data_IF_953240364605
#
_entry.id   IF_953240364605
#
_cell.length_a   1.000
_cell.length_b   1.000
_cell.length_c   1.000
_cell.angle_alpha   90.00
_cell.angle_beta   90.00
_cell.angle_gamma   90.00
#
_symmetry.space_group_name_H-M   'P 1'
#
loop_
_entity.id
_entity.type
_entity.pdbx_description
1 polymer ?
#
# COMPACT_ATOMS: atom_id res chain seq x y z
N UNK A 1 -27.03 37.33 26.32
CA UNK A 1 -26.02 38.00 26.19
C UNK A 1 -26.11 39.43 25.76
N UNK A 2 -26.35 40.08 26.46
CA UNK A 2 -26.31 41.98 26.46
C UNK A 2 -24.56 41.97 25.49
N UNK A 3 -25.43 42.29 24.07
CA UNK A 3 -24.66 42.82 22.95
C UNK A 3 -23.44 44.45 23.77
N UNK A 4 -24.16 44.74 24.06
CA UNK A 4 -23.88 46.34 24.83
C UNK A 4 -22.37 45.98 25.94
N UNK A 5 -22.06 44.85 25.99
CA UNK A 5 -20.84 44.50 27.21
C UNK A 5 -19.84 44.82 25.79
N UNK A 6 -19.96 44.12 24.74
CA UNK A 6 -18.95 44.47 23.34
C UNK A 6 -18.85 45.55 23.45
N UNK A 7 -19.78 46.61 22.99
CA UNK A 7 -19.80 48.07 22.77
C UNK A 7 -18.74 48.93 23.93
N UNK A 8 -19.17 48.57 25.26
CA UNK A 8 -18.55 49.07 26.31
C UNK A 8 -17.55 48.76 26.78
N UNK A 9 -16.67 47.69 25.85
CA UNK A 9 -15.34 47.07 26.42
C UNK A 9 -14.59 46.77 25.07
N UNK A 10 -13.84 47.45 24.06
CA UNK A 10 -13.45 47.37 23.12
C UNK A 10 -11.97 46.45 23.12
N UNK A 11 -11.61 46.78 23.75
CA UNK A 11 -10.15 46.08 24.34
C UNK A 11 -10.64 44.32 24.67
N UNK A 12 -11.85 43.88 25.23
CA UNK A 12 -12.52 42.60 25.45
C UNK A 12 -12.99 41.96 24.32
N UNK A 13 -13.38 42.68 23.24
CA UNK A 13 -13.98 42.37 21.78
C UNK A 13 -12.63 42.05 20.64
N UNK A 14 -11.63 43.09 20.73
CA UNK A 14 -10.57 42.67 20.20
C UNK A 14 -10.05 41.33 20.33
N UNK A 15 -9.75 40.55 21.73
CA UNK A 15 -9.07 39.74 22.54
C UNK A 15 -10.08 39.01 21.68
N UNK A 16 -10.93 38.55 21.72
CA UNK A 16 -11.84 37.52 21.42
C UNK A 16 -11.62 37.37 20.28
N UNK A 17 -11.46 38.34 19.30
CA UNK A 17 -11.71 38.33 17.99
C UNK A 17 -10.07 38.07 17.45
N UNK A 18 -9.03 38.35 18.33
CA UNK A 18 -8.02 37.71 18.13
C UNK A 18 -8.05 36.35 18.57
N UNK A 19 -8.58 35.72 19.39
CA UNK A 19 -8.11 33.95 19.79
C UNK A 19 -9.19 33.43 18.73
N UNK A 20 -10.35 34.02 18.44
CA UNK A 20 -11.12 33.30 17.13
C UNK A 20 -10.38 32.80 16.00
N UNK A 21 -9.84 34.64 15.60
CA UNK A 21 -8.84 34.11 14.33
C UNK A 21 -7.74 33.23 14.56
N UNK A 22 -7.01 33.51 15.25
CA UNK A 22 -5.84 32.45 16.04
C UNK A 22 -6.28 30.93 16.11
N UNK A 23 -7.80 30.37 16.29
CA UNK A 23 -8.15 29.63 16.63
C UNK A 23 -8.21 28.67 15.12
N UNK A 24 -9.02 29.38 14.38
CA UNK A 24 -9.29 29.01 13.14
C UNK A 24 -8.66 29.25 11.98
N UNK A 25 -7.17 30.00 12.44
CA UNK A 25 -5.99 29.41 11.69
C UNK A 25 -5.21 27.84 12.24
N UNK A 26 -5.40 27.94 13.38
CA UNK A 26 -5.25 26.48 13.96
C UNK A 26 -6.05 25.33 13.04
N UNK A 27 -7.09 25.48 13.09
CA UNK A 27 -7.51 24.55 12.78
C UNK A 27 -7.31 24.13 11.48
N UNK A 28 -7.55 25.52 10.43
CA UNK A 28 -7.20 25.03 8.87
C UNK A 28 -6.06 24.40 8.68
N UNK A 29 -4.50 24.72 9.68
CA UNK A 29 -3.70 23.68 9.17
C UNK A 29 -3.74 22.28 10.04
N UNK A 30 -4.38 22.53 10.69
CA UNK A 30 -4.66 20.63 11.02
C UNK A 30 -5.70 19.69 10.96
N UNK A 31 -6.64 20.45 10.23
CA UNK A 31 -7.41 19.83 9.33
C UNK A 31 -6.44 18.50 8.32
N UNK A 32 -6.80 17.70 8.56
CA UNK A 32 -6.69 16.91 7.14
C UNK A 32 -7.44 17.03 6.03
N UNK A 33 -6.17 17.17 4.62
CA UNK A 33 -6.80 18.04 3.42
C UNK A 33 -6.57 16.12 2.65
N UNK A 34 -7.99 14.57 3.11
CA UNK A 34 -8.72 13.94 2.89
C UNK A 34 -10.03 14.37 1.67
N UNK A 35 -9.97 14.07 0.47
CA UNK A 35 -11.07 14.33 -0.43
C UNK A 35 -12.05 13.25 -0.20
N UNK A 36 -11.23 11.67 0.59
CA UNK A 36 -12.06 10.47 0.89
C UNK A 36 -11.12 9.94 1.84
N UNK A 37 -11.92 9.09 2.81
CA UNK A 37 -11.16 8.31 3.79
C UNK A 37 -10.65 7.50 2.90
N UNK A 38 -9.47 7.05 3.60
CA UNK A 38 -8.47 5.68 2.97
C UNK A 38 -9.44 4.68 3.74
N UNK A 39 -10.29 4.50 2.98
CA UNK A 39 -11.62 2.91 3.48
C UNK A 39 -10.32 1.57 3.24
N UNK A 40 -9.97 1.56 2.12
CA UNK A 40 -9.62 0.17 2.02
C UNK A 40 -7.67 0.30 2.53
N UNK A 41 -8.40 -1.22 3.68
CA UNK A 41 -7.38 -1.58 4.52
C UNK A 41 -5.84 -1.71 3.74
N UNK A 42 -4.91 -1.20 4.45
CA UNK A 42 -3.36 -1.45 3.91
C UNK A 42 -3.08 -3.02 3.49
N UNK A 43 -2.69 -2.97 2.58
CA UNK A 43 -2.52 -4.52 2.21
C UNK A 43 -0.67 -5.06 1.90
N UNK A 44 -0.06 -6.14 2.14
CA UNK A 44 1.04 -6.69 2.26
C UNK A 44 0.91 -7.96 1.52
N UNK A 45 2.00 -8.00 0.44
CA UNK A 45 1.57 -9.38 -0.84
C UNK A 45 3.10 -9.62 -0.61
N UNK A 46 3.30 -11.16 -0.15
CA UNK A 46 4.69 -11.51 -0.15
C UNK A 46 4.39 -12.93 -1.38
N UNK A 47 5.41 -12.93 -2.34
CA UNK A 47 5.36 -13.94 -3.68
C UNK A 47 6.70 -14.14 -3.28
N UNK A 48 6.73 -15.70 -3.38
CA UNK A 48 7.55 -16.48 -4.03
C UNK A 48 7.13 -17.78 -5.01
N UNK A 49 8.33 -18.05 -5.59
CA UNK A 49 8.60 -18.98 -6.89
C UNK A 49 9.45 -20.33 -6.51
N UNK A 50 8.32 -21.83 -6.93
CA UNK A 50 9.07 -22.64 -6.91
C UNK A 50 8.88 -23.34 -8.22
N UNK A 51 9.66 -23.09 -9.22
CA UNK A 51 9.78 -23.84 -10.43
C UNK A 51 9.64 -25.55 -10.48
N UNK A 52 8.64 -25.47 -11.34
CA UNK A 52 8.59 -27.26 -11.29
C UNK A 52 7.61 -27.91 -10.62
N UNK A 53 7.22 -26.98 -9.50
CA UNK A 53 6.19 -27.77 -8.15
C UNK A 53 4.85 -27.51 -9.00
N UNK A 54 3.92 -27.82 -8.15
CA UNK A 54 3.00 -28.41 -9.09
C UNK A 54 2.01 -27.49 -7.64
N UNK A 55 0.73 -26.80 -7.39
CA UNK A 55 0.15 -26.01 -6.59
C UNK A 55 -0.08 -26.57 -5.25
N UNK A 56 -0.24 -28.08 -5.21
CA UNK A 56 -0.37 -28.81 -4.36
C UNK A 56 1.04 -28.77 -3.00
N UNK A 57 2.16 -29.03 -4.34
CA UNK A 57 3.42 -29.02 -3.28
C UNK A 57 3.90 -27.85 -2.94
N UNK A 58 2.93 -26.61 -3.66
CA UNK A 58 3.92 -25.04 -3.24
C UNK A 58 2.56 -24.52 -1.97
N UNK A 59 1.60 -25.11 -2.26
CA UNK A 59 0.41 -24.89 -0.82
C UNK A 59 1.73 -25.39 0.22
N UNK A 60 1.69 -26.96 0.55
CA UNK A 60 2.43 -27.79 1.43
C UNK A 60 3.95 -27.06 1.71
N UNK A 61 4.64 -26.99 0.92
CA UNK A 61 6.34 -26.25 1.19
C UNK A 61 6.95 -25.59 1.01
N UNK A 62 5.68 -24.11 0.59
CA UNK A 62 6.30 -23.19 0.79
C UNK A 62 5.06 -22.09 1.41
N UNK A 63 3.78 -21.85 1.65
CA UNK A 63 2.54 -21.54 1.84
C UNK A 63 2.11 -21.71 2.97
N UNK A 64 2.60 -22.92 3.43
CA UNK A 64 2.01 -23.38 4.98
C UNK A 64 3.37 -22.95 5.77
N UNK A 65 4.72 -22.90 5.76
CA UNK A 65 5.69 -22.26 6.73
C UNK A 65 5.47 -20.78 6.58
N UNK A 66 5.22 -20.51 5.54
CA UNK A 66 5.30 -18.80 5.08
C UNK A 66 3.96 -18.35 6.12
N UNK A 67 2.74 -18.91 5.82
CA UNK A 67 1.26 -18.51 6.83
C UNK A 67 1.82 -19.06 8.27
N UNK A 68 2.60 -19.92 8.60
CA UNK A 68 2.42 -19.96 9.82
C UNK A 68 3.83 -19.01 10.40
N UNK A 69 4.33 -18.50 9.95
CA UNK A 69 5.76 -17.49 10.82
C UNK A 69 4.79 -16.44 10.52
N UNK A 70 3.83 -15.74 9.34
CA UNK A 70 3.62 -14.39 8.92
C UNK A 70 2.06 -14.60 10.33
N UNK A 71 1.47 -15.27 10.34
CA UNK A 71 0.35 -15.48 11.42
C UNK A 71 0.39 -14.76 13.32
N UNK A 72 -0.28 -13.79 13.05
CA UNK A 72 0.12 -13.18 14.39
C UNK A 72 0.79 -11.77 14.23
N UNK A 73 1.01 -11.20 12.85
CA UNK A 73 1.68 -9.94 12.62
C UNK A 73 0.67 -8.50 13.43
N UNK A 74 1.48 -7.65 13.67
CA UNK A 74 0.76 -7.01 14.38
C UNK A 74 -0.17 -6.18 13.63
N UNK A 75 -1.28 -6.18 14.29
CA UNK A 75 -2.82 -5.32 13.33
C UNK A 75 -3.03 -5.66 11.92
N UNK A 76 -2.59 -7.14 11.91
CA UNK A 76 -3.26 -8.03 10.82
C UNK A 76 -4.86 -8.62 11.08
N UNK A 77 -5.07 -9.05 9.95
CA UNK A 77 -7.16 -8.81 10.53
C UNK A 77 -7.20 -10.32 9.67
N UNK A 78 -6.63 -10.66 8.34
CA UNK A 78 -6.34 -11.94 7.83
C UNK A 78 -5.87 -12.12 6.56
N UNK A 79 -5.45 -13.12 6.18
CA UNK A 79 -4.17 -13.44 5.08
C UNK A 79 -5.28 -14.29 3.69
N UNK A 80 -4.63 -14.12 2.72
CA UNK A 80 -5.38 -15.16 1.59
C UNK A 80 -4.07 -15.67 0.97
N UNK A 81 -4.29 -16.88 0.82
CA UNK A 81 -2.71 -17.71 -0.56
C UNK A 81 -3.31 -18.04 -1.77
N UNK A 82 -2.57 -18.10 -2.79
CA UNK A 82 -2.81 -18.38 -4.15
C UNK A 82 -1.71 -19.18 -4.48
N UNK A 83 -2.31 -20.21 -4.97
CA UNK A 83 -0.91 -21.35 -5.77
C UNK A 83 -1.47 -21.59 -6.86
N UNK A 84 -0.35 -21.91 -7.90
CA UNK A 84 -0.41 -21.81 -9.31
C UNK A 84 0.10 -23.48 -9.40
N UNK A 85 0.07 -23.75 -10.24
CA UNK A 85 0.45 -25.13 -11.08
C UNK A 85 1.82 -25.02 -11.70
N UNK A 86 2.30 -23.61 -12.06
CA UNK A 86 3.60 -23.02 -12.83
C UNK A 86 4.69 -22.81 -11.50
N UNK A 87 3.94 -22.84 -9.96
CA UNK A 87 5.27 -23.15 -8.88
C UNK A 87 5.15 -21.63 -8.57
N UNK A 88 4.16 -20.58 -8.59
CA UNK A 88 4.06 -19.30 -8.16
C UNK A 88 3.29 -19.56 -6.97
N UNK A 89 3.68 -18.46 -5.73
CA UNK A 89 2.63 -18.54 -4.55
C UNK A 89 2.34 -17.24 -3.89
N UNK A 90 1.71 -16.52 -3.78
CA UNK A 90 1.10 -15.73 -3.57
C UNK A 90 0.65 -15.63 -2.34
N UNK A 91 1.01 -14.93 -1.25
CA UNK A 91 0.61 -14.40 -0.08
C UNK A 91 -0.47 -12.98 0.10
N UNK A 92 -1.32 -12.53 0.39
CA UNK A 92 -1.69 -11.05 0.70
C UNK A 92 -2.57 -10.94 2.18
N UNK A 93 -2.01 -10.61 2.95
CA UNK A 93 -1.85 -9.96 4.31
C UNK A 93 -2.36 -8.49 4.13
N UNK A 94 -3.71 -8.34 5.33
CA UNK A 94 -4.77 -7.57 5.21
C UNK A 94 -4.83 -6.92 6.26
N UNK A 95 -4.24 -5.96 6.77
CA UNK A 95 -4.43 -5.05 8.42
C UNK A 95 -5.42 -4.01 8.41
N UNK A 96 -5.36 -3.75 9.43
CA UNK A 96 -6.78 -2.73 10.08
C UNK A 96 -6.54 -1.61 9.61
N UNK A 97 -7.60 -0.82 8.91
CA UNK A 97 -7.51 0.64 8.48
C UNK A 97 -7.31 1.36 9.24
N UNK A 98 -6.14 1.80 9.07
CA UNK A 98 -5.27 3.12 9.72
C UNK A 98 -3.58 2.94 10.05
N UNK A 99 -3.76 1.30 10.27
CA UNK A 99 -2.27 0.80 10.00
C UNK A 99 -1.00 1.46 9.31
N UNK A 100 0.06 1.82 9.94
CA UNK A 100 0.85 2.42 9.13
C UNK A 100 1.49 1.15 7.58
N UNK A 101 1.29 0.93 6.58
CA UNK A 101 1.65 0.31 5.42
C UNK A 101 2.97 -0.10 5.01
N UNK A 102 3.87 1.09 6.09
CA UNK A 102 5.66 0.78 5.96
C UNK A 102 5.57 -0.08 6.80
N UNK A 103 5.29 0.31 8.13
CA UNK A 103 5.52 -0.96 9.34
C UNK A 103 4.83 -1.85 8.99
N UNK A 104 3.67 -2.13 8.80
CA UNK A 104 3.03 -3.39 7.88
C UNK A 104 4.28 -4.68 7.17
N UNK A 105 4.42 -4.14 5.97
CA UNK A 105 5.76 -4.27 4.65
C UNK A 105 7.07 -4.92 5.89
N UNK A 106 7.36 -3.75 6.63
CA UNK A 106 8.75 -4.59 7.53
C UNK A 106 8.34 -5.46 8.50
N UNK A 107 7.13 -5.86 9.32
CA UNK A 107 6.66 -6.45 10.53
C UNK A 107 6.46 -8.05 9.40
N UNK A 108 6.02 -7.90 8.14
CA UNK A 108 5.96 -8.77 7.28
C UNK A 108 7.31 -9.58 7.12
N UNK A 109 8.20 -8.59 6.62
CA UNK A 109 9.51 -8.99 5.69
C UNK A 109 10.32 -9.87 7.02
N UNK A 110 10.22 -9.40 7.89
CA UNK A 110 10.93 -9.71 9.46
C UNK A 110 10.70 -11.11 9.86
N UNK A 111 9.00 -11.50 9.23
CA UNK A 111 8.14 -12.84 9.66
C UNK A 111 8.69 -13.62 8.43
N UNK A 112 8.74 -13.47 7.19
CA UNK A 112 8.95 -14.27 6.42
C UNK A 112 10.44 -14.12 6.44
N UNK A 113 11.53 -13.77 6.87
CA UNK A 113 12.59 -13.79 6.87
C UNK A 113 13.02 -15.04 7.68
N UNK A 114 12.22 -15.07 9.03
CA UNK A 114 12.28 -16.19 9.85
C UNK A 114 11.99 -17.81 8.96
N UNK A 115 10.71 -17.46 8.18
CA UNK A 115 10.10 -18.86 7.50
C UNK A 115 11.49 -19.15 6.38
N UNK A 116 12.23 -18.33 5.98
CA UNK A 116 13.29 -19.26 5.00
C UNK A 116 13.69 -19.85 5.22
N UNK A 117 14.47 -20.23 6.29
CA UNK A 117 15.00 -21.25 7.55
C UNK A 117 14.04 -22.75 7.07
N UNK A 118 12.95 -22.74 6.63
CA UNK A 118 11.59 -24.05 6.77
C UNK A 118 11.59 -24.03 5.15
N UNK A 119 11.95 -23.12 4.27
CA UNK A 119 11.49 -23.60 2.74
C UNK A 119 12.40 -24.24 2.42
N UNK A 120 12.23 -24.85 0.93
CA UNK A 120 13.04 -25.58 0.34
C UNK A 120 14.17 -24.43 -0.58
N UNK A 121 15.25 -25.31 -0.73
CA UNK A 121 16.33 -24.66 -1.57
C UNK A 121 16.13 -23.06 -2.34
N UNK A 122 15.35 -24.20 -3.76
CA UNK A 122 14.94 -23.77 -4.82
C UNK A 122 13.76 -22.27 -4.43
N UNK A 123 13.42 -22.44 -3.71
CA UNK A 123 12.41 -21.18 -3.45
C UNK A 123 13.37 -20.19 -2.62
N UNK A 124 14.37 -20.12 -1.58
CA UNK A 124 15.12 -19.49 -1.53
C UNK A 124 16.51 -18.95 -2.33
N UNK A 125 16.56 -19.48 -3.21
CA UNK A 125 17.49 -18.90 -3.86
C UNK A 125 16.88 -17.94 -5.06
N UNK A 126 15.62 -18.50 -5.43
CA UNK A 126 14.77 -17.28 -6.02
C UNK A 126 14.45 -16.24 -5.55
N UNK A 127 14.23 -16.52 -3.98
CA UNK A 127 13.95 -15.23 -3.25
C UNK A 127 12.47 -15.12 -3.19
N UNK A 128 12.44 -14.75 -1.64
CA UNK A 128 10.64 -14.42 -1.45
C UNK A 128 11.11 -12.32 -1.23
N UNK A 129 9.61 -12.08 -2.20
CA UNK A 129 9.53 -11.12 -2.20
C UNK A 129 8.48 -10.42 -1.51
N UNK A 130 8.81 -9.41 -0.69
CA UNK A 130 7.43 -8.71 0.36
C UNK A 130 7.08 -6.96 -0.11
N UNK A 131 6.15 -7.22 -0.67
CA UNK A 131 5.79 -5.62 -1.50
C UNK A 131 4.70 -5.09 -0.65
N UNK A 132 4.12 -3.78 -0.36
CA UNK A 132 2.72 -3.30 -0.37
C UNK A 132 2.53 -2.98 -1.78
N UNK A 133 0.69 -3.74 -1.75
CA UNK A 133 -0.12 -3.49 -2.14
C UNK A 133 -0.75 -2.59 -2.44
N UNK A 134 -0.68 -1.90 -3.31
CA UNK A 134 -1.57 -0.48 -4.03
C UNK A 134 -2.31 -1.04 -4.37
N UNK A 135 -3.51 -0.84 -3.75
CA UNK A 135 -5.05 -1.31 -4.53
C UNK A 135 -6.01 -0.36 -5.60
N UNK A 136 -5.51 1.37 -5.25
CA UNK A 136 -5.82 2.06 -6.01
C UNK A 136 -4.83 2.54 -7.44
N UNK A 137 -5.57 2.26 -8.56
CA UNK A 137 -5.22 2.55 -10.01
C UNK A 137 -4.96 3.71 -9.97
N UNK A 138 -3.70 4.55 -10.25
CA UNK A 138 -3.75 6.07 -10.05
C UNK A 138 -3.70 6.51 -11.56
N UNK A 139 -3.42 6.31 -12.09
CA UNK A 139 -3.75 6.38 -13.76
C UNK A 139 -3.94 5.03 -15.00
N UNK A 140 -4.54 5.06 -15.40
CA UNK A 140 -4.63 4.16 -16.32
C UNK A 140 -4.68 4.97 -18.39
N UNK A 141 -4.12 4.74 -19.16
CA UNK A 141 -3.81 5.14 -20.47
C UNK A 141 -3.64 4.15 -21.59
N UNK A 142 -3.88 4.42 -22.59
CA UNK A 142 -3.92 3.95 -24.05
C UNK A 142 -2.67 4.31 -24.82
N UNK A 143 -2.29 3.58 -25.79
CA UNK A 143 -1.50 4.42 -26.80
C UNK A 143 -1.78 2.98 -27.90
N UNK A 144 -1.99 4.07 -29.11
CA UNK A 144 -2.24 3.38 -30.21
C UNK A 144 -1.64 4.20 -31.49
N UNK A 145 -1.30 3.47 -32.67
CA UNK A 145 -1.25 4.22 -33.83
C UNK A 145 -2.01 4.29 -34.48
N UNK A 146 -2.37 5.80 -35.25
CA UNK A 146 -3.45 5.96 -36.11
C UNK A 146 -3.32 5.14 -37.67
N UNK A 147 -2.18 4.96 -37.60
CA UNK A 147 -1.48 4.53 -39.31
C UNK A 147 -1.62 3.10 -39.09
N UNK A 148 -1.39 1.88 -38.64
CA UNK A 148 -0.56 1.11 -38.14
C UNK A 148 1.13 0.62 -38.19
N UNK A 149 1.28 2.09 -38.38
CA UNK A 149 3.05 2.20 -38.98
C UNK A 149 4.09 1.52 -38.05
N UNK A 150 3.39 1.64 -36.41
CA UNK A 150 4.58 1.20 -35.41
C UNK A 150 4.04 0.06 -34.59
N UNK A 151 4.79 -1.17 -34.43
CA UNK A 151 4.06 -2.43 -33.88
C UNK A 151 4.00 -2.32 -32.51
N UNK A 152 3.23 -3.12 -31.61
CA UNK A 152 3.22 -3.50 -30.06
C UNK A 152 4.28 -3.36 -29.71
N UNK A 153 5.41 -4.00 -30.13
CA UNK A 153 6.83 -4.10 -29.31
C UNK A 153 7.33 -2.75 -29.19
N UNK A 154 7.06 -1.76 -30.24
CA UNK A 154 7.96 -0.77 -30.96
C UNK A 154 6.94 0.51 -29.54
N UNK A 155 5.50 0.44 -29.84
CA UNK A 155 4.64 1.31 -28.53
C UNK A 155 5.15 0.75 -27.41
N UNK A 156 4.96 -0.34 -26.97
CA UNK A 156 5.35 -0.69 -25.35
C UNK A 156 6.98 -0.13 -24.37
N UNK A 157 8.03 -0.61 -25.98
CA UNK A 157 9.32 0.13 -25.76
C UNK A 157 9.48 1.55 -26.00
N UNK A 158 8.40 2.26 -26.18
CA UNK A 158 8.56 3.95 -26.51
C UNK A 158 7.99 4.11 -24.81
N UNK A 159 7.05 3.42 -24.59
CA UNK A 159 6.62 3.84 -23.20
C UNK A 159 6.96 3.90 -22.16
N UNK A 160 7.71 2.63 -22.19
CA UNK A 160 8.68 2.44 -20.77
C UNK A 160 10.35 3.66 -20.63
N UNK A 161 10.85 3.88 -21.82
CA UNK A 161 11.62 4.42 -22.06
C UNK A 161 11.58 6.21 -21.67
N UNK A 162 10.79 6.46 -22.48
CA UNK A 162 10.14 7.90 -22.84
C UNK A 162 9.28 8.31 -21.58
N UNK A 163 8.19 7.63 -21.62
CA UNK A 163 6.75 8.29 -21.03
C UNK A 163 6.75 7.54 -18.89
N UNK A 164 7.11 6.26 -19.26
CA UNK A 164 6.97 5.94 -17.54
C UNK A 164 7.70 6.83 -16.61
N UNK A 165 9.23 6.71 -17.14
CA UNK A 165 10.25 7.56 -16.43
C UNK A 165 9.24 9.12 -16.21
N UNK A 166 8.92 9.84 -17.19
CA UNK A 166 8.46 11.25 -16.99
C UNK A 166 6.94 11.04 -16.17
N UNK A 167 6.40 10.17 -15.80
CA UNK A 167 4.99 10.08 -14.92
C UNK A 167 5.40 9.73 -13.01
N UNK A 168 6.86 8.50 -13.51
CA UNK A 168 6.79 8.62 -12.16
C UNK A 168 7.51 9.21 -11.29
N UNK A 169 7.70 10.81 -12.07
CA UNK A 169 8.56 11.83 -11.23
C UNK A 169 7.88 13.01 -10.52
#
# INVERSE_FOLDING_TARGET
MKLDNFIKRPVLSTVISIIIVLLGLIGLLTLPISQYPDIAPPTVEVKASYQGANAQTVVNSVIAPLEEEINGVEDMTYMTSTATNTGDATITVYFKPGSDPDMAAVNVQNRVTKAQGFLPSEVTKAGVTTSKKQSSILLAFTVYSENDKYDQEFLFNYLKINVIPQIKR
#
